data_IF_688281778080
#
_entry.id   IF_688281778080
#
_cell.length_a   1.000
_cell.length_b   1.000
_cell.length_c   1.000
_cell.angle_alpha   90.00
_cell.angle_beta   90.00
_cell.angle_gamma   90.00
#
_symmetry.space_group_name_H-M   'P 1'
#
loop_
_entity.id
_entity.type
_entity.pdbx_description
1 polymer ?
#
# COMPACT_ATOMS: atom_id res chain seq x y z
N UNK A 1 7.90 1.79 -14.17
CA UNK A 1 6.96 2.04 -14.68
C UNK A 1 5.45 2.61 -13.99
N UNK A 2 5.75 1.37 -12.81
CA UNK A 2 4.58 1.84 -11.73
C UNK A 2 5.34 1.79 -10.83
N UNK A 3 4.82 2.57 -9.77
CA UNK A 3 5.66 2.73 -7.94
C UNK A 3 4.37 2.79 -7.38
N UNK A 4 4.65 2.08 -5.84
CA UNK A 4 3.53 1.87 -5.35
C UNK A 4 3.93 2.76 -3.65
N UNK A 5 2.80 3.79 -3.50
CA UNK A 5 3.05 4.15 -2.30
C UNK A 5 2.21 3.34 -1.27
N UNK A 6 2.81 2.65 -0.31
CA UNK A 6 1.91 1.78 0.95
C UNK A 6 3.29 0.76 1.79
N UNK A 7 2.92 0.68 2.91
CA UNK A 7 2.08 1.58 3.97
C UNK A 7 3.18 1.05 5.39
N UNK A 8 3.79 1.96 6.23
CA UNK A 8 3.95 2.04 7.49
C UNK A 8 3.39 1.08 8.37
N UNK A 9 2.05 0.96 7.98
CA UNK A 9 1.29 0.11 8.59
C UNK A 9 1.54 -1.19 8.90
N UNK A 10 2.73 -1.69 8.36
CA UNK A 10 2.54 -3.16 8.65
C UNK A 10 3.78 -3.38 10.06
N UNK A 11 4.30 -2.42 9.82
CA UNK A 11 5.02 -2.12 11.32
C UNK A 11 4.62 -1.41 12.93
N UNK A 12 3.26 -0.81 12.52
CA UNK A 12 2.06 -0.15 13.08
C UNK A 12 1.26 -1.74 13.98
N UNK A 13 1.18 -3.07 12.74
CA UNK A 13 0.43 -3.88 13.63
C UNK A 13 1.06 -4.79 14.46
N UNK A 14 2.60 -4.92 13.98
CA UNK A 14 3.38 -5.78 14.56
C UNK A 14 3.10 -5.03 16.20
N UNK A 15 3.26 -4.36 16.52
CA UNK A 15 3.34 -3.91 18.10
C UNK A 15 2.03 -4.07 18.60
N UNK A 16 1.05 -3.95 18.34
CA UNK A 16 -0.25 -4.47 19.15
C UNK A 16 -0.20 -5.92 19.36
N UNK A 17 0.50 -6.60 17.77
CA UNK A 17 0.33 -8.14 18.19
C UNK A 17 1.24 -8.95 19.01
N UNK A 18 2.27 -7.94 19.14
CA UNK A 18 3.50 -7.75 20.15
C UNK A 18 2.68 -7.96 21.86
N UNK A 19 1.81 -7.27 22.02
CA UNK A 19 1.50 -7.00 23.08
C UNK A 19 0.59 -8.27 23.91
N UNK A 20 -0.59 -8.50 22.43
CA UNK A 20 -1.35 -9.79 22.69
C UNK A 20 0.16 -11.24 23.14
N UNK A 21 1.10 -11.33 22.38
CA UNK A 21 1.83 -12.41 22.33
C UNK A 21 1.99 -12.16 23.95
N UNK A 22 2.88 -11.24 24.98
CA UNK A 22 3.30 -11.05 26.27
C UNK A 22 2.22 -11.40 26.63
N UNK A 23 0.69 -10.44 26.65
CA UNK A 23 0.20 -11.10 27.73
C UNK A 23 -0.51 -12.64 28.13
N UNK A 24 -0.28 -12.85 26.71
CA UNK A 24 -0.84 -14.53 26.50
C UNK A 24 0.15 -15.39 27.07
N UNK A 25 1.85 -14.88 27.46
CA UNK A 25 2.82 -15.35 28.10
C UNK A 25 2.70 -15.13 29.93
N UNK A 26 2.49 -13.76 29.87
CA UNK A 26 1.86 -14.27 31.37
C UNK A 26 0.72 -14.26 31.96
N UNK A 27 0.31 -14.63 31.33
CA UNK A 27 -1.23 -15.49 31.30
C UNK A 27 -0.63 -16.45 31.79
N UNK A 28 -0.05 -17.75 31.30
CA UNK A 28 0.67 -19.36 30.69
C UNK A 28 1.34 -18.97 32.17
N UNK A 29 2.04 -18.25 32.58
CA UNK A 29 3.06 -18.30 33.11
C UNK A 29 2.78 -17.59 34.77
N UNK A 30 1.67 -17.16 34.62
CA UNK A 30 0.64 -16.79 35.80
C UNK A 30 1.25 -15.57 36.47
N UNK A 31 2.06 -14.65 35.94
CA UNK A 31 3.17 -13.41 36.21
C UNK A 31 2.18 -12.29 36.05
N UNK A 32 2.34 -11.38 37.17
CA UNK A 32 1.20 -10.42 37.13
C UNK A 32 2.09 -9.26 37.85
N UNK A 33 2.80 -8.36 36.77
CA UNK A 33 3.43 -7.27 36.79
C UNK A 33 2.79 -6.11 36.69
N UNK A 34 2.40 -5.13 37.86
CA UNK A 34 1.97 -4.48 37.26
C UNK A 34 2.49 -2.90 36.60
N UNK A 35 4.29 -3.24 37.51
CA UNK A 35 5.17 -2.12 36.56
C UNK A 35 5.33 -2.27 35.47
N UNK A 36 4.92 -3.52 34.65
CA UNK A 36 5.01 -4.12 33.36
C UNK A 36 3.37 -3.40 32.61
N UNK A 37 2.62 -3.84 33.15
CA UNK A 37 1.23 -3.55 32.62
C UNK A 37 1.34 -1.66 32.56
N UNK A 38 1.61 -0.91 33.34
CA UNK A 38 1.42 0.48 33.28
C UNK A 38 3.07 1.20 32.51
N UNK A 39 4.02 0.30 31.81
CA UNK A 39 4.46 0.60 31.65
C UNK A 39 4.73 0.57 29.98
N UNK A 40 3.48 -0.93 30.00
CA UNK A 40 3.11 -0.79 28.76
C UNK A 40 1.98 -0.01 27.48
N UNK A 41 1.39 0.14 28.34
CA UNK A 41 -0.17 1.46 28.31
C UNK A 41 0.43 2.86 27.66
N UNK A 42 1.53 3.37 28.78
CA UNK A 42 2.59 4.02 28.68
C UNK A 42 3.23 3.92 27.10
N UNK A 43 3.74 3.19 26.97
CA UNK A 43 4.65 3.29 25.43
C UNK A 43 3.73 3.02 24.48
N UNK A 44 2.31 2.48 24.50
CA UNK A 44 0.82 2.09 23.34
C UNK A 44 0.83 4.14 23.21
N UNK A 45 0.49 4.77 24.55
CA UNK A 45 0.09 6.12 24.02
C UNK A 45 1.16 7.20 23.67
N UNK A 46 2.22 7.17 23.86
CA UNK A 46 3.42 7.61 23.20
C UNK A 46 3.91 6.79 21.51
N UNK A 47 3.60 5.60 21.23
CA UNK A 47 3.40 4.66 19.70
C UNK A 47 2.55 5.68 18.83
N UNK A 48 0.92 5.27 19.80
CA UNK A 48 0.09 6.24 19.09
C UNK A 48 0.15 7.69 18.90
N UNK A 49 1.18 8.65 19.60
CA UNK A 49 1.13 9.81 19.41
C UNK A 49 2.02 9.89 18.30
N UNK A 50 3.16 8.94 18.20
CA UNK A 50 3.93 9.24 17.71
C UNK A 50 3.51 9.02 15.66
N UNK A 51 2.93 7.89 16.06
CA UNK A 51 2.41 7.62 14.94
C UNK A 51 1.24 8.75 14.39
N UNK A 52 0.66 9.29 15.07
CA UNK A 52 -0.43 10.29 14.22
C UNK A 52 0.29 11.29 13.83
N UNK A 53 1.40 11.84 14.44
CA UNK A 53 2.53 13.06 14.30
C UNK A 53 3.06 12.02 13.01
N UNK A 54 3.69 11.03 12.37
CA UNK A 54 4.56 10.94 11.58
C UNK A 54 3.95 10.32 10.53
N UNK A 55 2.71 9.87 10.46
CA UNK A 55 2.27 9.81 9.47
C UNK A 55 1.65 10.00 8.20
N UNK A 56 1.29 11.68 8.44
CA UNK A 56 1.26 12.37 8.01
C UNK A 56 1.98 13.07 6.90
N UNK A 57 3.60 13.54 7.45
CA UNK A 57 4.18 14.37 6.83
C UNK A 57 5.21 13.16 6.69
N UNK A 58 5.12 11.80 6.84
CA UNK A 58 5.96 10.80 5.65
C UNK A 58 4.89 10.58 4.59
N UNK A 59 3.46 10.40 4.50
CA UNK A 59 2.82 10.55 3.08
C UNK A 59 2.72 11.25 2.24
N UNK A 60 3.09 12.49 2.37
CA UNK A 60 3.65 13.68 1.87
C UNK A 60 4.90 13.53 1.31
N UNK A 61 5.63 13.45 1.98
CA UNK A 61 7.30 13.23 1.71
C UNK A 61 7.11 11.80 0.59
N UNK A 62 6.41 10.95 0.69
CA UNK A 62 6.47 9.94 -0.16
C UNK A 62 6.20 10.27 -1.54
N UNK A 63 4.63 10.82 -1.31
CA UNK A 63 4.05 11.36 -2.71
C UNK A 63 5.26 12.83 -3.17
N UNK A 64 6.07 13.50 -2.60
CA UNK A 64 6.94 14.19 -3.26
C UNK A 64 7.94 13.39 -3.62
N UNK A 65 8.41 12.41 -3.24
CA UNK A 65 9.50 11.91 -3.39
C UNK A 65 9.20 11.41 -4.84
N UNK A 66 8.07 10.25 -5.11
CA UNK A 66 7.60 9.88 -6.45
C UNK A 66 7.34 10.64 -7.57
N UNK A 67 6.18 11.78 -7.39
CA UNK A 67 6.32 13.21 -7.83
C UNK A 67 7.67 13.82 -8.81
N UNK A 68 8.67 13.50 -8.01
CA UNK A 68 10.39 14.25 -8.39
C UNK A 68 10.87 13.24 -9.26
N UNK A 69 10.10 12.20 -9.03
CA UNK A 69 10.37 10.89 -9.91
C UNK A 69 9.87 10.79 -11.37
N UNK A 70 9.41 11.88 -11.38
CA UNK A 70 8.71 11.69 -12.72
C UNK A 70 7.29 10.96 -12.85
N UNK A 71 6.77 10.45 -12.00
CA UNK A 71 5.66 9.88 -11.62
C UNK A 71 4.33 10.33 -11.88
N UNK A 72 3.79 10.13 -12.28
CA UNK A 72 1.85 10.82 -12.27
C UNK A 72 1.39 9.58 -11.59
N UNK A 73 -0.14 10.52 -10.91
CA UNK A 73 -1.28 9.87 -9.91
C UNK A 73 -1.83 9.17 -10.89
N UNK A 74 -2.38 7.81 -10.76
CA UNK A 74 -3.35 7.34 -11.80
C UNK A 74 -4.80 7.00 -11.04
N UNK A 75 -5.45 7.68 -10.73
CA UNK A 75 -6.96 7.33 -10.26
C UNK A 75 -7.73 6.22 -10.44
N UNK A 76 -7.66 6.05 -11.76
CA UNK A 76 -8.51 4.64 -12.56
C UNK A 76 -8.27 3.29 -11.83
N UNK A 77 -6.84 3.19 -11.36
CA UNK A 77 -6.54 1.77 -11.27
C UNK A 77 -5.78 1.75 -9.57
N UNK A 78 -6.30 3.07 -9.10
CA UNK A 78 -6.07 3.09 -7.81
C UNK A 78 -7.00 2.45 -7.04
N UNK A 79 -7.14 1.57 -6.36
CA UNK A 79 -8.46 1.10 -5.39
C UNK A 79 -8.92 2.38 -4.43
N UNK A 80 -10.07 2.17 -4.67
CA UNK A 80 -10.86 3.19 -3.93
C UNK A 80 -10.95 2.82 -2.28
N UNK A 81 -10.32 1.82 -1.84
CA UNK A 81 -10.01 0.98 -0.41
C UNK A 81 -8.95 1.90 0.17
N UNK A 82 -9.30 2.52 1.50
CA UNK A 82 -8.27 3.28 2.22
C UNK A 82 -7.21 2.23 2.41
N UNK A 83 -7.25 0.93 2.37
CA UNK A 83 -5.91 -0.23 2.30
C UNK A 83 -5.38 -0.38 0.70
N UNK A 84 -5.78 -0.08 -0.29
CA UNK A 84 -5.55 -0.25 -1.40
C UNK A 84 -4.32 0.90 -1.42
N UNK A 85 -2.74 0.14 -2.51
CA UNK A 85 -2.06 1.16 -2.45
C UNK A 85 -2.39 1.57 -3.82
N UNK A 86 -1.86 3.55 -3.89
CA UNK A 86 -1.97 4.62 -4.55
C UNK A 86 -0.80 3.83 -6.26
N UNK A 87 -1.57 4.17 -7.36
CA UNK A 87 -0.54 3.64 -8.57
C UNK A 87 -0.25 4.83 -9.05
N UNK A 88 0.76 4.67 -9.03
CA UNK A 88 1.79 6.11 -9.82
C UNK A 88 2.41 5.71 -10.70
N UNK A 89 2.41 6.24 -11.82
CA UNK A 89 2.77 6.11 -13.44
C UNK A 89 3.86 6.71 -13.94
N UNK A 90 4.91 6.50 -14.90
CA UNK A 90 5.21 7.35 -15.46
C UNK A 90 5.38 8.17 -16.15
N UNK A 91 4.38 7.46 -17.39
CA UNK A 91 3.27 7.99 -18.55
C UNK A 91 2.33 7.69 -18.31
N UNK A 92 1.34 9.04 -18.09
CA UNK A 92 0.63 9.46 -17.78
C UNK A 92 -1.17 9.22 -19.15
N UNK A 93 -0.15 9.19 -20.12
CA UNK A 93 -1.20 8.38 -21.13
C UNK A 93 -1.72 6.86 -20.79
N UNK A 94 -0.83 6.42 -19.96
CA UNK A 94 -1.05 4.66 -19.62
C UNK A 94 -2.02 4.73 -18.25
N UNK A 95 -3.05 6.17 -18.31
CA UNK A 95 -4.29 5.66 -17.16
C UNK A 95 -5.32 5.69 -17.44
N UNK A 96 -5.46 4.82 -18.40
CA UNK A 96 -6.94 4.48 -19.27
C UNK A 96 -8.03 4.64 -17.99
N UNK A 97 -8.84 4.86 -18.09
CA UNK A 97 -10.82 4.69 -17.58
C UNK A 97 -10.55 3.46 -17.79
N UNK A 98 -10.64 2.82 -19.02
CA UNK A 98 -11.39 1.51 -19.51
C UNK A 98 -10.89 0.01 -18.84
N UNK A 99 -9.50 0.75 -17.86
CA UNK A 99 -8.63 -0.80 -16.82
C UNK A 99 -8.83 -0.40 -16.00
N UNK A 100 -10.08 0.26 -15.53
CA UNK A 100 -10.43 1.09 -14.19
C UNK A 100 -11.70 -0.56 -13.73
N UNK A 101 -12.34 -1.06 -14.23
CA UNK A 101 -12.80 -2.62 -14.34
C UNK A 101 -12.25 -3.46 -14.03
N UNK A 102 -10.81 -3.81 -14.38
CA UNK A 102 -9.81 -4.70 -14.82
C UNK A 102 -8.72 -4.29 -13.94
N UNK A 103 -8.59 -3.27 -12.93
CA UNK A 103 -7.69 -2.85 -12.18
C UNK A 103 -6.34 -3.86 -11.47
N UNK A 104 -7.01 -5.11 -11.24
CA UNK A 104 -6.20 -6.32 -10.52
C UNK A 104 -5.46 -6.86 -11.81
N UNK A 105 -5.87 -6.89 -13.17
CA UNK A 105 -5.33 -7.28 -14.14
C UNK A 105 -3.96 -6.57 -14.47
N UNK A 106 -4.22 -5.71 -14.88
CA UNK A 106 -3.79 -3.89 -14.90
C UNK A 106 -2.90 -3.66 -13.94
N UNK A 107 -3.24 -4.37 -12.65
CA UNK A 107 -1.80 -4.93 -12.12
C UNK A 107 -0.60 -5.38 -11.87
N UNK A 108 -0.79 -6.48 -12.47
CA UNK A 108 -0.18 -7.69 -12.60
C UNK A 108 0.23 -7.46 -13.83
N UNK A 109 -0.64 -7.02 -15.27
CA UNK A 109 0.36 -6.76 -16.23
C UNK A 109 1.48 -5.32 -16.27
N UNK A 110 1.02 -4.16 -15.33
CA UNK A 110 2.53 -3.89 -15.08
C UNK A 110 3.39 -4.18 -14.08
N UNK A 111 3.29 -4.55 -13.51
CA UNK A 111 4.25 -5.68 -12.58
C UNK A 111 5.24 -6.55 -13.92
N UNK A 112 4.63 -7.28 -14.66
CA UNK A 112 5.58 -7.71 -15.85
C UNK A 112 6.58 -7.31 -16.30
N UNK A 113 5.59 -6.26 -16.65
CA UNK A 113 6.41 -5.03 -17.76
C UNK A 113 7.87 -4.27 -16.47
N UNK A 114 7.63 -3.90 -15.24
CA UNK A 114 8.38 -3.33 -14.60
C UNK A 114 9.59 -4.66 -14.30
N UNK A 115 9.18 -5.94 -14.31
CA UNK A 115 10.11 -7.01 -14.11
C UNK A 115 11.05 -7.18 -15.33
N UNK A 116 10.58 -6.71 -16.45
CA UNK A 116 11.48 -7.14 -17.82
C UNK A 116 12.09 -5.85 -18.12
N UNK A 117 11.77 -4.15 -17.10
CA UNK A 117 12.35 -2.86 -17.61
C UNK A 117 11.59 -2.42 -19.27
N UNK A 118 10.76 -3.31 -19.30
CA UNK A 118 10.01 -2.68 -20.89
C UNK A 118 9.02 -1.80 -20.59
N UNK A 119 9.52 -0.42 -21.32
CA UNK A 119 8.01 0.44 -20.72
C UNK A 119 6.98 0.09 -22.03
N UNK A 120 5.91 -0.37 -21.40
CA UNK A 120 4.93 -0.57 -22.48
C UNK A 120 4.27 0.69 -23.24
N UNK A 121 4.07 0.69 -24.51
CA UNK A 121 3.00 1.42 -25.71
C UNK A 121 1.55 1.80 -25.43
N UNK A 122 0.91 2.78 -25.24
CA UNK A 122 -0.56 2.79 -25.39
C UNK A 122 -1.09 2.33 -25.86
N UNK A 123 -0.71 1.54 -26.97
CA UNK A 123 -1.17 0.49 -28.07
C UNK A 123 -1.73 -1.06 -27.55
N UNK A 124 -0.34 -1.58 -26.88
CA UNK A 124 0.13 -2.71 -25.92
C UNK A 124 -1.37 -2.75 -25.07
N UNK A 125 -1.35 -1.43 -24.26
CA UNK A 125 -2.54 -1.55 -22.85
C UNK A 125 -3.79 -1.58 -23.28
N UNK A 126 -3.86 -0.73 -24.70
CA UNK A 126 -5.38 -0.83 -25.39
C UNK A 126 -5.79 -2.24 -25.30
N UNK A 127 -4.74 -2.81 -25.90
CA UNK A 127 -5.41 -4.28 -26.49
C UNK A 127 -5.31 -5.36 -25.29
N UNK A 128 -4.61 -5.03 -24.41
CA UNK A 128 -4.58 -5.74 -23.28
C UNK A 128 -6.08 -5.76 -22.79
N UNK A 129 -6.55 -4.78 -22.37
CA UNK A 129 -7.80 -4.02 -21.98
C UNK A 129 -8.65 -4.79 -22.88
N UNK A 130 -8.84 -4.41 -23.79
CA UNK A 130 -9.97 -5.22 -24.69
C UNK A 130 -10.29 -6.43 -24.66
N UNK A 131 -8.68 -7.68 -24.57
CA UNK A 131 -8.91 -8.85 -24.68
C UNK A 131 -9.26 -9.29 -23.03
N UNK A 132 -8.91 -8.58 -22.40
CA UNK A 132 -8.86 -9.00 -20.58
C UNK A 132 -10.53 -8.52 -20.77
N UNK A 133 -11.18 -7.73 -21.00
CA UNK A 133 -12.44 -7.59 -21.04
C UNK A 133 -13.69 -8.05 -22.05
N UNK A 134 -13.29 -8.72 -22.76
CA UNK A 134 -13.74 -9.83 -23.61
C UNK A 134 -13.66 -11.20 -22.88
N UNK A 135 -12.15 -11.30 -22.09
CA UNK A 135 -13.00 -12.69 -21.21
C UNK A 135 -13.83 -12.81 -20.35
N UNK A 136 -13.98 -12.31 -19.88
CA UNK A 136 -14.48 -11.62 -18.65
C UNK A 136 -16.13 -12.06 -18.87
N UNK A 137 -15.87 -11.18 -20.29
CA UNK A 137 -17.69 -11.25 -20.95
C UNK A 137 -18.07 -12.32 -21.55
N UNK A 138 -17.65 -13.08 -21.19
CA UNK A 138 -17.69 -14.38 -21.98
C UNK A 138 -18.55 -15.62 -21.47
#
# INVERSE_FOLDING_TARGET
MKEKSGKVFLLFFLFPFSLFFLASIQKLLNYKSEYLMTGFVKGLFIALSLFLLLVIPFNLYIESYIKSNGYTYCNWYTSPSFRGPDVWLKNDELCLQDGSVITRDIYYWFEMHNEKGIEPTLNELEVFIQETRAEYNR
#
